data_IF_715787967266
#
_entry.id   IF_715787967266
#
_cell.length_a   1.000
_cell.length_b   1.000
_cell.length_c   1.000
_cell.angle_alpha   90.00
_cell.angle_beta   90.00
_cell.angle_gamma   90.00
#
_symmetry.space_group_name_H-M   'P 1'
#
loop_
_entity.id
_entity.type
_entity.pdbx_description
1 polymer ?
#
# COMPACT_ATOMS: atom_id res chain seq x y z
N UNK A 1 -28.17 7.31 -38.33
CA UNK A 1 -26.30 7.52 -38.54
C UNK A 1 -25.69 8.12 -37.16
N UNK A 2 -25.77 8.73 -36.19
CA UNK A 2 -25.37 9.68 -35.52
C UNK A 2 -24.65 9.08 -34.60
N UNK A 3 -24.57 7.58 -34.03
CA UNK A 3 -24.66 6.85 -33.00
C UNK A 3 -22.56 6.57 -33.01
N UNK A 4 -22.02 6.32 -33.92
CA UNK A 4 -20.61 5.65 -34.16
C UNK A 4 -19.45 6.66 -34.43
N UNK A 5 -20.01 8.03 -34.34
CA UNK A 5 -19.00 9.29 -33.87
C UNK A 5 -18.76 9.50 -32.38
N UNK A 6 -19.43 9.30 -31.73
CA UNK A 6 -18.77 9.22 -30.15
C UNK A 6 -18.22 8.23 -29.44
N UNK A 7 -18.58 7.14 -30.05
CA UNK A 7 -17.78 5.84 -29.12
C UNK A 7 -16.42 6.02 -29.98
N UNK A 8 -15.73 6.25 -31.51
CA UNK A 8 -14.56 6.70 -31.59
C UNK A 8 -13.98 7.89 -31.11
N UNK A 9 -14.68 8.66 -30.58
CA UNK A 9 -13.92 9.97 -29.98
C UNK A 9 -13.89 9.65 -28.66
N UNK A 10 -14.58 9.00 -27.65
CA UNK A 10 -14.19 8.40 -26.63
C UNK A 10 -12.91 7.33 -26.74
N UNK A 11 -13.16 6.80 -27.35
CA UNK A 11 -11.87 5.96 -27.73
C UNK A 11 -10.58 6.52 -27.92
N UNK A 12 -10.60 7.17 -28.62
CA UNK A 12 -9.53 8.13 -28.99
C UNK A 12 -9.10 8.98 -28.01
N UNK A 13 -9.76 9.42 -27.15
CA UNK A 13 -9.65 10.17 -25.73
C UNK A 13 -9.04 9.39 -24.85
N UNK A 14 -9.11 8.36 -24.73
CA UNK A 14 -9.55 7.21 -24.02
C UNK A 14 -7.26 6.77 -24.31
N UNK A 15 -7.29 6.62 -25.32
CA UNK A 15 -5.69 6.23 -25.81
C UNK A 15 -5.16 7.24 -25.97
N UNK A 16 -5.01 8.82 -25.78
CA UNK A 16 -4.35 9.99 -25.74
C UNK A 16 -3.89 10.19 -24.50
N UNK A 17 -4.71 9.66 -23.54
CA UNK A 17 -5.11 9.70 -21.72
C UNK A 17 -3.98 8.49 -21.51
N UNK A 18 -4.08 7.62 -21.70
CA UNK A 18 -2.96 6.11 -21.71
C UNK A 18 -2.05 6.08 -21.76
N UNK A 19 -1.91 6.81 -23.57
CA UNK A 19 -0.37 7.28 -23.86
C UNK A 19 0.55 8.81 -23.00
N UNK A 20 -0.27 10.01 -22.29
CA UNK A 20 0.27 10.90 -20.95
C UNK A 20 0.41 10.12 -20.24
N UNK A 21 0.04 9.12 -19.96
CA UNK A 21 0.10 8.72 -18.10
C UNK A 21 1.02 7.77 -18.71
N UNK A 22 1.51 6.87 -19.37
CA UNK A 22 2.30 6.43 -19.80
C UNK A 22 3.71 7.08 -19.92
N UNK A 23 3.86 8.13 -20.83
CA UNK A 23 4.77 9.50 -20.84
C UNK A 23 5.09 9.75 -19.49
N UNK A 24 4.13 10.49 -19.01
CA UNK A 24 4.46 10.80 -17.28
C UNK A 24 5.52 10.06 -16.48
N UNK A 25 4.98 8.85 -16.42
CA UNK A 25 5.65 7.53 -15.65
C UNK A 25 7.06 7.53 -15.99
N UNK A 26 7.31 7.18 -17.56
CA UNK A 26 8.60 7.16 -17.87
C UNK A 26 9.47 8.38 -17.51
N UNK A 27 8.64 9.40 -17.86
CA UNK A 27 9.56 10.51 -17.39
C UNK A 27 9.84 10.66 -15.84
N UNK A 28 9.16 10.37 -15.33
CA UNK A 28 9.13 10.19 -14.05
C UNK A 28 10.49 8.78 -13.43
N UNK A 29 10.49 8.17 -13.81
CA UNK A 29 11.46 6.96 -13.84
C UNK A 29 12.88 7.56 -14.43
N UNK A 30 13.08 7.82 -15.13
CA UNK A 30 13.98 8.23 -16.73
C UNK A 30 14.81 9.52 -15.20
N UNK A 31 13.78 10.49 -14.77
CA UNK A 31 14.12 11.60 -13.54
C UNK A 31 15.14 10.65 -12.56
N UNK A 32 14.40 9.75 -12.14
CA UNK A 32 15.23 9.20 -10.99
C UNK A 32 15.57 7.83 -10.58
N UNK A 33 16.39 7.63 -11.79
CA UNK A 33 17.05 6.52 -12.00
C UNK A 33 18.45 6.26 -11.57
N UNK A 34 18.75 8.03 -10.97
CA UNK A 34 20.09 7.88 -10.50
C UNK A 34 19.89 8.52 -8.87
N UNK A 35 18.99 8.08 -8.39
CA UNK A 35 18.51 8.26 -7.26
C UNK A 35 18.86 7.30 -6.08
N UNK A 36 19.78 7.55 -5.41
CA UNK A 36 19.82 6.10 -4.16
C UNK A 36 18.44 6.52 -2.82
N UNK A 37 17.51 5.39 -3.04
CA UNK A 37 16.18 5.27 -2.38
C UNK A 37 16.69 4.84 -1.10
N UNK A 38 16.30 5.21 -0.04
CA UNK A 38 16.29 5.62 0.97
C UNK A 38 16.30 3.51 1.74
N UNK A 39 17.04 3.12 2.61
CA UNK A 39 16.87 1.91 2.89
C UNK A 39 15.69 1.48 3.09
N UNK A 40 14.94 2.11 4.04
CA UNK A 40 13.06 1.71 4.27
C UNK A 40 12.78 1.20 2.29
N UNK A 41 13.10 2.29 1.73
CA UNK A 41 12.56 1.34 0.23
C UNK A 41 13.06 0.93 -0.25
N UNK A 42 14.37 0.46 -0.35
CA UNK A 42 15.01 -0.44 -0.85
C UNK A 42 14.18 -2.20 0.05
N UNK A 43 14.08 -1.81 1.24
CA UNK A 43 13.69 -3.26 1.81
C UNK A 43 12.43 -3.40 1.43
N UNK A 44 11.32 -2.32 1.82
CA UNK A 44 9.99 -2.47 1.18
C UNK A 44 10.20 -2.65 -0.71
N UNK A 45 10.66 -2.45 -1.15
CA UNK A 45 11.11 -3.36 -2.80
C UNK A 45 10.90 -5.07 -2.47
N UNK A 46 12.03 -5.03 -1.79
CA UNK A 46 12.33 -6.74 -1.24
C UNK A 46 11.21 -7.32 -0.49
N UNK A 47 10.95 -6.85 0.06
CA UNK A 47 9.59 -7.15 0.65
C UNK A 47 8.18 -7.26 -0.24
N UNK A 48 8.01 -6.30 -1.49
CA UNK A 48 6.75 -6.50 -2.86
C UNK A 48 7.40 -7.66 -3.63
N UNK A 49 8.47 -8.39 -3.79
CA UNK A 49 9.59 -9.23 -4.35
C UNK A 49 8.66 -10.24 -4.00
N UNK A 50 8.44 -10.65 -2.45
CA UNK A 50 7.86 -11.69 -1.63
C UNK A 50 6.53 -12.16 -1.99
N UNK A 51 5.67 -13.17 -2.65
CA UNK A 51 4.64 -12.75 -2.06
C UNK A 51 3.83 -12.94 -1.06
N UNK A 52 2.92 -12.05 -0.57
CA UNK A 52 2.23 -12.60 0.61
C UNK A 52 0.94 -13.20 0.07
N UNK A 53 0.33 -14.53 0.55
CA UNK A 53 -0.66 -14.93 0.25
C UNK A 53 -2.03 -14.39 0.97
N UNK A 54 -2.33 -14.60 2.27
CA UNK A 54 -2.84 -13.65 3.72
C UNK A 54 -1.95 -12.55 3.78
N UNK A 55 -0.78 -12.41 4.00
CA UNK A 55 -0.85 -11.10 5.09
C UNK A 55 -0.59 -9.78 4.09
N UNK A 56 -0.88 -8.99 5.16
CA UNK A 56 -1.36 -7.50 4.59
C UNK A 56 0.01 -6.67 4.77
N UNK A 57 0.67 -5.96 4.05
CA UNK A 57 2.25 -5.23 4.43
C UNK A 57 1.78 -4.20 5.00
N UNK A 58 2.08 -3.48 6.06
CA UNK A 58 1.39 -2.42 6.85
C UNK A 58 3.17 -1.95 7.38
N UNK A 59 3.65 -0.37 6.66
CA UNK A 59 4.36 0.68 6.99
C UNK A 59 4.21 1.54 7.61
N UNK A 60 4.77 1.71 8.91
CA UNK A 60 4.17 3.07 9.94
C UNK A 60 6.07 3.81 9.14
N UNK A 61 5.88 5.08 8.90
CA UNK A 61 6.13 6.47 9.23
C UNK A 61 5.49 7.42 10.09
N UNK A 62 6.23 7.44 11.22
CA UNK A 62 5.98 8.53 12.31
C UNK A 62 5.84 9.67 11.80
N UNK A 63 7.08 10.22 10.81
CA UNK A 63 7.72 11.46 10.52
C UNK A 63 7.04 11.88 9.04
N UNK A 64 6.87 13.31 9.31
CA UNK A 64 6.69 13.65 7.87
C UNK A 64 8.22 13.23 7.06
N UNK A 65 7.85 13.51 5.51
CA UNK A 65 8.97 13.59 4.75
C UNK A 65 10.10 12.47 4.61
N UNK A 66 8.92 11.18 4.60
CA UNK A 66 10.10 9.85 4.70
C UNK A 66 10.15 9.26 3.05
N UNK A 67 9.23 10.04 2.75
CA UNK A 67 9.19 9.60 0.98
C UNK A 67 8.05 8.77 0.60
N UNK A 68 7.39 8.51 1.48
CA UNK A 68 6.30 7.51 1.27
C UNK A 68 5.46 7.55 -0.12
N UNK A 69 4.53 8.77 -0.09
CA UNK A 69 4.02 9.27 -1.35
C UNK A 69 4.96 9.31 -2.76
N UNK A 70 6.43 9.75 -2.46
CA UNK A 70 6.85 9.80 -3.56
C UNK A 70 7.90 8.04 -3.98
N UNK A 71 7.85 7.46 -2.84
CA UNK A 71 8.22 5.92 -3.27
C UNK A 71 6.82 5.07 -3.62
N UNK A 72 5.48 5.28 -3.29
CA UNK A 72 4.52 4.91 -4.39
C UNK A 72 4.14 5.08 -5.37
N UNK A 73 4.75 6.53 -6.14
CA UNK A 73 4.69 7.24 -7.69
C UNK A 73 6.25 6.24 -8.44
N UNK A 74 7.26 6.08 -7.65
CA UNK A 74 8.30 5.81 -8.04
C UNK A 74 8.41 4.26 -8.76
N UNK A 75 7.62 3.46 -7.54
CA UNK A 75 7.27 1.87 -7.56
C UNK A 75 6.30 1.61 -8.69
N UNK A 76 5.77 2.51 -8.85
CA UNK A 76 4.29 2.37 -10.12
C UNK A 76 5.02 3.02 -11.55
N UNK A 77 5.62 3.85 -11.31
CA UNK A 77 6.68 4.06 -12.60
C UNK A 77 7.52 2.72 -12.92
N UNK A 78 7.92 2.41 -12.13
CA UNK A 78 8.70 1.33 -12.31
C UNK A 78 8.31 -0.02 -13.11
N UNK A 79 6.98 -0.39 -12.35
CA UNK A 79 6.64 -1.67 -12.41
C UNK A 79 5.39 -1.41 -13.38
N UNK A 80 4.72 -0.42 -13.98
CA UNK A 80 3.62 -0.08 -14.33
C UNK A 80 2.40 0.23 -13.82
N UNK A 81 1.24 0.80 -14.44
CA UNK A 81 0.13 0.95 -13.70
C UNK A 81 -0.63 -0.83 -13.79
N UNK A 82 -0.56 -1.33 -15.22
CA UNK A 82 -1.05 -2.45 -15.41
C UNK A 82 -0.78 -3.38 -14.04
N UNK A 83 0.40 -3.39 -13.23
CA UNK A 83 0.45 -4.27 -12.45
C UNK A 83 0.37 -4.09 -10.72
N UNK A 84 0.71 -2.64 -10.68
CA UNK A 84 0.60 -1.48 -9.33
C UNK A 84 -0.67 -0.35 -9.34
N UNK A 85 -1.65 -0.65 -8.81
CA UNK A 85 -2.28 0.42 -8.24
C UNK A 85 -2.26 0.89 -6.94
N UNK A 86 -2.49 2.28 -7.18
CA UNK A 86 -2.41 3.32 -5.77
C UNK A 86 -4.19 3.69 -5.51
N UNK A 87 -4.17 3.52 -3.89
CA UNK A 87 -5.95 3.21 -3.34
C UNK A 87 -5.65 4.59 -1.83
N UNK A 88 -6.92 5.12 -1.89
CA UNK A 88 -6.49 6.00 -0.54
C UNK A 88 -7.06 4.78 0.36
N UNK A 89 -6.94 4.72 1.70
CA UNK A 89 -7.63 3.38 2.54
C UNK A 89 -8.81 3.89 3.02
N UNK A 90 -9.08 5.42 2.86
CA UNK A 90 -10.17 6.31 3.13
C UNK A 90 -11.64 5.80 2.49
N UNK A 91 -10.92 5.22 1.17
CA UNK A 91 -11.97 5.13 0.04
C UNK A 91 -13.51 4.52 0.74
N UNK A 92 -14.93 4.49 0.22
CA UNK A 92 -15.46 3.22 0.68
C UNK A 92 -15.39 2.52 -0.05
N UNK A 93 -15.70 1.09 -0.03
CA UNK A 93 -15.26 0.16 -0.18
C UNK A 93 -16.33 0.28 -2.13
N UNK A 94 -17.02 0.86 -2.16
CA UNK A 94 -18.02 1.05 -3.40
C UNK A 94 -16.79 1.40 -4.16
N UNK A 95 -16.40 2.45 -3.71
CA UNK A 95 -15.64 3.33 -4.48
C UNK A 95 -14.44 3.11 -5.55
N UNK A 96 -13.61 2.13 -4.29
CA UNK A 96 -12.53 1.04 -4.33
C UNK A 96 -13.41 0.16 -5.81
N UNK A 97 -13.91 -0.41 -5.28
CA UNK A 97 -14.61 -1.36 -6.82
C UNK A 97 -15.05 -0.36 -7.93
N UNK A 98 -15.58 0.45 -7.73
CA UNK A 98 -15.80 1.41 -8.89
C UNK A 98 -14.65 1.82 -9.46
N UNK A 99 -12.90 1.83 -9.21
CA UNK A 99 -12.04 2.11 -9.58
C UNK A 99 -11.60 0.75 -10.63
N UNK A 100 -11.35 -0.29 -9.40
CA UNK A 100 -11.02 -1.91 -9.93
C UNK A 100 -11.92 -2.03 -11.09
N UNK A 101 -12.71 -2.08 -11.24
CA UNK A 101 -13.49 -2.26 -12.54
C UNK A 101 -12.94 -2.13 -13.59
N UNK A 102 -12.43 -0.44 -13.61
CA UNK A 102 -11.44 -0.15 -14.60
C UNK A 102 -10.57 -0.42 -15.17
N UNK A 103 -9.68 -1.44 -14.42
CA UNK A 103 -8.44 -2.04 -14.35
C UNK A 103 -8.14 -3.43 -14.48
N UNK A 104 -7.19 -3.34 -15.00
CA UNK A 104 -6.97 -5.16 -15.94
C UNK A 104 -6.68 -6.06 -14.71
N UNK A 105 -7.70 -5.96 -13.88
CA UNK A 105 -7.80 -7.26 -12.97
C UNK A 105 -6.39 -8.36 -13.13
N UNK A 106 -6.45 -9.07 -13.97
CA UNK A 106 -5.90 -9.82 -14.38
C UNK A 106 -4.06 -9.93 -14.34
N UNK A 107 -4.11 -8.74 -14.65
CA UNK A 107 -2.13 -8.24 -14.29
C UNK A 107 -1.80 -7.50 -12.68
N UNK A 108 -3.00 -7.47 -11.89
CA UNK A 108 -2.58 -6.49 -10.88
C UNK A 108 -1.64 -7.27 -10.43
N UNK A 109 -0.83 -7.46 -9.92
CA UNK A 109 -0.05 -7.88 -8.70
C UNK A 109 -0.01 -7.35 -7.07
N UNK A 110 0.04 -5.90 -7.54
CA UNK A 110 0.06 -5.03 -6.04
C UNK A 110 -0.53 -3.75 -5.97
N UNK A 111 -1.33 -3.86 -4.52
CA UNK A 111 -1.87 -2.95 -4.17
C UNK A 111 -1.48 -2.05 -3.10
N UNK A 112 -1.11 -0.69 -3.32
CA UNK A 112 -0.40 0.30 -2.34
C UNK A 112 -1.69 0.52 -2.01
N UNK A 113 -1.79 1.41 -0.41
CA UNK A 113 -2.60 2.06 -0.28
C UNK A 113 -2.02 3.32 1.01
N UNK A 114 -2.18 4.18 0.29
CA UNK A 114 -1.83 5.88 1.39
C UNK A 114 -3.01 5.84 2.31
N UNK A 115 -2.63 5.84 3.96
CA UNK A 115 -3.46 6.12 4.36
C UNK A 115 -3.14 7.75 4.98
N UNK A 116 -3.77 8.34 4.61
CA UNK A 116 -3.38 10.02 4.93
C UNK A 116 -3.64 10.56 6.85
N UNK A 117 -3.11 11.69 6.50
CA UNK A 117 -3.17 12.05 8.02
C UNK A 117 -4.20 12.71 8.73
N UNK A 118 -5.31 12.23 8.03
CA UNK A 118 -6.72 13.04 8.45
C UNK A 118 -6.91 12.05 10.10
N UNK A 119 -7.76 13.13 10.89
CA UNK A 119 -7.95 12.71 12.35
C UNK A 119 -8.50 11.36 12.68
N UNK A 120 -8.24 10.77 13.88
CA UNK A 120 -8.49 9.73 14.15
C UNK A 120 -10.06 9.16 13.98
N UNK A 121 -10.91 10.27 13.91
CA UNK A 121 -12.57 9.65 13.47
C UNK A 121 -12.81 9.20 11.86
N UNK A 122 -11.92 9.25 11.10
CA UNK A 122 -12.56 8.53 9.93
C UNK A 122 -11.81 7.27 9.99
N UNK A 123 -13.02 6.43 9.68
CA UNK A 123 -13.09 4.90 9.46
C UNK A 123 -12.36 4.49 8.09
N UNK A 124 -11.31 3.83 8.43
CA UNK A 124 -10.50 2.69 7.33
C UNK A 124 -11.31 1.45 7.39
N UNK A 125 -11.15 1.38 5.57
CA UNK A 125 -11.96 0.46 5.34
C UNK A 125 -10.91 -0.91 5.22
N UNK A 126 -10.97 -1.45 6.35
CA UNK A 126 -10.29 -2.37 6.29
C UNK A 126 -10.56 -4.05 5.48
N UNK A 127 -12.17 -3.92 5.44
CA UNK A 127 -12.55 -5.43 4.76
C UNK A 127 -12.00 -4.96 3.29
N UNK A 128 -11.32 -3.97 2.63
CA UNK A 128 -10.71 -3.78 1.31
C UNK A 128 -10.07 -4.70 1.59
N UNK A 129 -8.99 -4.34 2.37
CA UNK A 129 -7.67 -5.45 2.58
C UNK A 129 -7.77 -7.05 2.77
N UNK A 130 -8.59 -7.21 2.88
CA UNK A 130 -9.19 -8.74 3.56
C UNK A 130 -9.93 -9.09 1.97
N UNK A 131 -10.77 -8.20 1.21
CA UNK A 131 -11.51 -9.07 -0.03
C UNK A 131 -10.26 -9.04 -0.89
N UNK A 132 -9.53 -8.12 -0.91
CA UNK A 132 -8.41 -8.07 -2.09
C UNK A 132 -7.26 -9.57 -1.81
N UNK A 133 -7.26 -9.60 -0.33
CA UNK A 133 -6.08 -10.72 0.16
C UNK A 133 -7.27 -12.47 -0.28
N UNK A 134 -8.55 -12.31 -0.25
CA UNK A 134 -9.10 -13.39 -0.62
C UNK A 134 -9.71 -13.32 -2.18
N UNK A 135 -8.99 -12.23 -2.81
CA UNK A 135 -9.69 -12.58 -4.42
C UNK A 135 -10.96 -12.95 -4.45
N UNK A 136 -11.67 -12.16 -4.04
CA UNK A 136 -13.05 -11.58 -4.34
C UNK A 136 -13.42 -10.20 -3.81
N UNK A 137 -14.19 -10.06 -4.25
CA UNK A 137 -14.98 -8.69 -3.77
C UNK A 137 -16.18 -8.93 -3.91
N UNK A 138 -16.70 -7.94 -2.63
CA UNK A 138 -18.72 -8.26 -2.74
C UNK A 138 -19.22 -7.02 -3.40
N UNK A 139 -19.58 -7.37 -3.50
CA UNK A 139 -20.83 -6.49 -4.24
C UNK A 139 -21.04 -5.51 -3.39
N UNK A 140 -21.32 -3.87 -4.11
CA UNK A 140 -21.54 -2.78 -3.80
C UNK A 140 -23.12 -2.73 -3.79
N UNK A 141 -23.82 -2.16 -2.40
CA UNK A 141 -24.93 -2.00 -2.41
C UNK A 141 -25.77 -1.78 -3.58
N UNK A 142 -25.62 -1.37 -4.81
CA UNK A 142 -26.40 -0.89 -5.97
C UNK A 142 -25.62 -1.71 -6.95
N UNK A 143 -25.08 -3.09 -7.35
CA UNK A 143 -25.00 -4.23 -7.90
C UNK A 143 -24.59 -5.44 -7.36
N UNK A 144 -25.26 -6.56 -7.62
CA UNK A 144 -25.47 -7.86 -7.13
C UNK A 144 -23.81 -8.58 -7.68
N UNK A 145 -23.48 -7.76 -8.44
CA UNK A 145 -21.76 -8.54 -9.06
C UNK A 145 -20.70 -8.75 -7.76
N UNK A 146 -20.21 -10.03 -7.95
CA UNK A 146 -19.17 -9.98 -7.23
C UNK A 146 -18.16 -10.51 -8.46
N UNK A 147 -17.55 -9.27 -8.34
CA UNK A 147 -16.40 -9.27 -8.87
C UNK A 147 -15.05 -10.27 -8.23
N UNK A 148 -14.66 -11.19 -9.12
CA UNK A 148 -13.58 -12.02 -8.97
C UNK A 148 -12.19 -11.75 -9.63
N UNK A 149 -11.19 -11.52 -9.02
CA UNK A 149 -9.98 -11.63 -9.61
C UNK A 149 -9.07 -12.19 -8.88
N UNK A 150 -7.54 -12.48 -9.51
CA UNK A 150 -6.52 -12.98 -9.06
C UNK A 150 -6.04 -12.70 -7.81
N UNK A 151 -5.60 -13.45 -6.33
CA UNK A 151 -5.25 -12.74 -5.58
C UNK A 151 -3.80 -11.88 -5.58
N UNK A 152 -3.86 -10.67 -5.69
CA UNK A 152 -2.75 -9.44 -5.28
C UNK A 152 -1.90 -10.63 -4.55
N UNK A 153 -0.68 -10.38 -5.28
CA UNK A 153 0.81 -11.02 -4.36
C UNK A 153 0.96 -10.08 -3.66
N UNK A 154 0.88 -8.43 -3.54
CA UNK A 154 0.98 -7.52 -2.56
C UNK A 154 -0.01 -7.02 -1.98
N UNK A 155 -0.44 -6.93 -0.96
CA UNK A 155 -1.07 -5.41 -0.40
C UNK A 155 -0.17 -4.72 0.53
N UNK A 156 0.21 -3.73 0.49
CA UNK A 156 1.02 -3.17 0.83
C UNK A 156 0.13 -1.33 1.20
N UNK A 157 0.15 -0.92 3.04
CA UNK A 157 -0.50 0.31 3.52
C UNK A 157 0.83 0.98 3.72
N UNK A 158 0.55 2.65 3.33
CA UNK A 158 1.83 3.32 4.01
C UNK A 158 0.93 4.68 5.07
N UNK A 159 1.18 4.11 6.02
CA UNK A 159 0.40 4.97 7.03
C UNK A 159 1.19 6.16 7.92
N UNK A 160 0.57 7.15 8.64
CA UNK A 160 1.32 7.48 10.03
C UNK A 160 1.05 6.52 11.37
N UNK A 161 -0.08 5.95 11.30
CA UNK A 161 -0.90 5.39 12.78
C UNK A 161 -0.28 3.78 12.67
N UNK A 162 -0.71 3.42 13.73
CA UNK A 162 -0.63 1.52 13.83
C UNK A 162 -2.08 1.43 12.99
N UNK A 163 -2.01 0.24 12.29
CA UNK A 163 -3.29 -0.65 12.43
C UNK A 163 -4.28 -0.67 13.53
N UNK A 164 -4.94 -0.57 13.64
CA UNK A 164 -5.86 -1.37 14.55
C UNK A 164 -6.34 -2.98 14.27
N UNK A 165 -5.54 -3.84 14.69
CA UNK A 165 -4.98 -4.98 15.19
C UNK A 165 -6.31 -6.09 15.19
N UNK A 166 -7.67 -5.43 15.87
CA UNK A 166 -8.61 -5.96 15.77
C UNK A 166 -9.66 -6.12 14.66
N UNK A 167 -9.21 -5.58 13.12
CA UNK A 167 -9.78 -5.54 12.43
C UNK A 167 -9.79 -6.65 11.38
N UNK A 168 -8.62 -7.34 11.50
CA UNK A 168 -8.20 -8.77 10.66
C UNK A 168 -7.74 -9.35 11.83
N UNK A 169 -7.83 -10.73 11.34
CA UNK A 169 -6.88 -11.94 12.08
C UNK A 169 -5.66 -11.21 12.28
N UNK A 170 -4.90 -11.98 13.33
CA UNK A 170 -3.78 -11.43 13.44
C UNK A 170 -2.29 -12.22 12.60
N UNK A 171 -2.71 -13.46 12.02
CA UNK A 171 -2.03 -13.51 10.74
C UNK A 171 -2.25 -13.18 9.81
N UNK A 172 -2.73 -12.36 9.56
CA UNK A 172 -2.72 -11.50 8.35
C UNK A 172 -2.05 -10.02 8.30
N UNK A 173 -1.43 -9.82 9.73
CA UNK A 173 -0.85 -8.30 9.86
C UNK A 173 0.59 -8.84 9.81
N UNK A 174 1.44 -7.98 9.06
CA UNK A 174 3.01 -7.83 9.10
C UNK A 174 3.21 -6.26 9.18
N UNK A 175 3.52 -5.75 9.87
CA UNK A 175 3.65 -4.42 10.48
C UNK A 175 5.37 -4.23 10.38
N UNK A 176 5.85 -2.95 9.82
CA UNK A 176 7.00 -2.59 10.09
C UNK A 176 6.91 -0.93 10.59
N UNK A 177 7.99 -0.57 10.91
CA UNK A 177 8.03 0.58 11.55
C UNK A 177 9.38 1.29 10.18
N UNK A 178 9.40 2.33 9.93
CA UNK A 178 10.51 3.39 9.01
C UNK A 178 11.38 4.01 10.58
N UNK A 179 12.53 3.71 10.31
CA UNK A 179 13.26 3.89 11.17
C UNK A 179 15.05 4.22 10.19
N UNK A 180 15.56 5.15 11.05
CA UNK A 180 16.89 5.92 10.27
C UNK A 180 18.15 4.43 10.10
N UNK A 181 17.91 3.42 10.11
CA UNK A 181 18.10 1.84 10.07
C UNK A 181 17.44 1.28 8.88
N UNK A 182 16.35 1.48 8.35
CA UNK A 182 15.59 1.06 7.10
C UNK A 182 13.68 0.51 7.92
N UNK A 183 13.71 -0.66 7.34
CA UNK A 183 12.17 -1.24 8.30
C UNK A 183 13.00 -1.91 9.25
N UNK A 184 11.98 -2.11 10.53
CA UNK A 184 11.59 -2.63 11.91
C UNK A 184 10.74 -3.57 11.62
N UNK A 185 10.60 -4.75 12.09
CA UNK A 185 9.47 -5.51 12.57
C UNK A 185 8.96 -5.24 13.82
N UNK A 186 7.52 -5.24 13.80
CA UNK A 186 6.55 -5.31 15.01
C UNK A 186 7.63 -5.92 16.49
N UNK A 187 8.09 -7.36 16.21
CA UNK A 187 8.35 -8.04 16.89
C UNK A 187 10.03 -7.78 17.71
N UNK A 188 10.51 -7.21 16.44
CA UNK A 188 12.08 -6.38 17.02
C UNK A 188 11.91 -5.23 17.77
N UNK A 189 10.82 -4.86 17.22
CA UNK A 189 10.62 -3.66 18.42
C UNK A 189 10.52 -3.70 19.73
N UNK A 190 9.53 -4.81 20.08
CA UNK A 190 9.30 -5.67 21.51
C UNK A 190 10.24 -6.07 21.74
N UNK A 191 11.00 -6.93 21.57
CA UNK A 191 12.21 -7.29 21.55
C UNK A 191 13.42 -5.97 22.68
N UNK A 192 13.41 -5.30 21.42
CA UNK A 192 14.16 -4.37 21.96
C UNK A 192 13.83 -3.54 23.40
N UNK A 193 12.44 -3.01 23.10
CA UNK A 193 11.98 -2.69 24.46
C UNK A 193 11.97 -3.33 26.14
N UNK A 194 11.65 -4.60 25.55
CA UNK A 194 12.08 -5.72 26.53
C UNK A 194 13.10 -5.57 27.38
N UNK A 195 14.61 -5.67 26.66
CA UNK A 195 15.88 -5.47 26.87
C UNK A 195 16.54 -4.39 27.47
N UNK A 196 16.27 -3.29 27.02
CA UNK A 196 16.28 -1.92 27.38
C UNK A 196 15.68 -1.72 29.05
N UNK A 197 14.73 -2.08 29.21
CA UNK A 197 14.13 -2.70 30.58
C UNK A 197 14.46 -3.33 31.46
N UNK A 198 15.37 -4.71 31.05
CA UNK A 198 16.52 -5.38 31.72
C UNK A 198 17.17 -4.92 32.20
N UNK A 199 18.07 -4.16 31.27
CA UNK A 199 19.01 -2.91 31.54
C UNK A 199 19.02 -1.87 32.57
N UNK A 200 18.20 -1.07 32.39
CA UNK A 200 17.69 -0.48 33.30
C UNK A 200 17.40 -0.49 34.61
N UNK A 201 16.98 -2.12 34.88
CA UNK A 201 16.99 -2.58 35.95
C UNK A 201 18.14 -2.87 36.90
N UNK A 202 18.78 -3.51 35.87
CA UNK A 202 19.86 -4.05 36.60
C UNK A 202 21.15 -2.80 37.34
N UNK A 203 20.87 -1.35 36.01
CA UNK A 203 22.12 -0.42 36.59
C UNK A 203 21.00 0.39 38.35
N UNK A 204 20.34 0.39 38.78
CA UNK A 204 19.60 0.36 39.35
C UNK A 204 19.65 -0.48 41.27
N UNK A 205 20.66 -1.78 41.06
CA UNK A 205 20.92 -2.50 41.87
C UNK A 205 22.22 -2.28 42.85
N UNK A 206 23.24 -1.46 42.31
CA UNK A 206 24.15 -0.95 43.37
C UNK A 206 23.69 0.33 44.17
N UNK A 207 23.47 -0.08 45.76
CA UNK A 207 23.84 1.25 46.73
C UNK A 207 25.28 1.41 46.56
N UNK A 208 25.63 2.42 46.45
CA UNK A 208 26.99 2.99 47.40
C UNK A 208 26.97 3.14 48.69
N UNK A 209 27.61 1.69 49.19
CA UNK A 209 28.23 2.32 50.59
C UNK A 209 29.93 3.00 50.33
#
# INVERSE_FOLDING_TARGET
>A
MLTNTNSKEESLSKKHKEAFDLYQSRKFAINHNDLKLYRWQQQAIDLMQKPTLREVIWVKGARGNEGKTWFQKYVQSLLGRERVVQLDLKNSIGNIMQILRKLPLSTLDIFMFNDARSGLSESRSYDVLENLKDGCSIASKYSSEIIQFKTPNVVIVFSYADPDMTQLSKDRWKVFYINKNGLSSQEKRLWESRSSRKRSRHCRRFPLY
#
